data_IF_401238704111
#
_entry.id   IF_401238704111
#
_cell.length_a   1.000
_cell.length_b   1.000
_cell.length_c   1.000
_cell.angle_alpha   90.00
_cell.angle_beta   90.00
_cell.angle_gamma   90.00
#
_symmetry.space_group_name_H-M   'P 1'
#
loop_
_entity.id
_entity.type
_entity.pdbx_description
1 polymer ?
#
# COMPACT_ATOMS: atom_id res chain seq x y z
N UNK A 1 54.12 1.37 -43.35
CA UNK A 1 53.22 2.09 -42.37
C UNK A 1 52.38 1.38 -41.80
N UNK A 2 52.36 0.64 -40.71
CA UNK A 2 51.03 0.15 -39.85
C UNK A 2 50.28 0.99 -39.75
N UNK A 3 48.50 0.81 -39.82
CA UNK A 3 47.52 1.43 -39.45
C UNK A 3 47.50 0.48 -38.23
N UNK A 4 47.14 1.02 -36.84
CA UNK A 4 46.59 0.38 -35.51
C UNK A 4 44.91 1.24 -35.61
N UNK A 5 44.27 0.10 -35.85
CA UNK A 5 42.72 0.36 -35.19
C UNK A 5 42.24 -0.38 -33.94
N UNK A 6 41.96 1.02 -33.11
CA UNK A 6 41.77 0.85 -32.34
C UNK A 6 39.86 0.94 -31.90
N UNK A 7 39.72 -0.47 -31.71
CA UNK A 7 38.41 -0.72 -31.24
C UNK A 7 37.97 0.04 -30.02
N UNK A 8 37.43 1.13 -29.95
CA UNK A 8 36.39 1.09 -28.89
C UNK A 8 35.85 0.28 -28.63
N UNK A 9 35.30 -0.75 -27.42
CA UNK A 9 34.06 -1.08 -27.34
C UNK A 9 33.51 -0.26 -26.09
N UNK A 10 32.32 0.29 -26.34
CA UNK A 10 31.35 0.28 -25.55
C UNK A 10 30.90 -0.58 -24.84
N UNK A 11 30.29 -0.71 -23.28
CA UNK A 11 29.85 -1.29 -22.81
C UNK A 11 28.87 -0.67 -22.50
N UNK A 12 27.80 -1.42 -22.72
CA UNK A 12 26.07 -1.15 -22.52
C UNK A 12 26.07 -1.67 -21.48
N UNK A 13 25.63 -0.89 -19.73
CA UNK A 13 25.07 -1.40 -18.86
C UNK A 13 23.61 -1.39 -18.78
N UNK A 14 22.97 -2.45 -18.96
CA UNK A 14 21.26 -2.95 -19.29
C UNK A 14 21.40 -2.57 -17.81
N UNK A 15 20.40 -1.60 -17.80
CA UNK A 15 19.69 -1.46 -16.30
C UNK A 15 18.51 -2.31 -16.08
N UNK A 16 17.75 -2.89 -15.88
CA UNK A 16 16.59 -4.18 -15.75
C UNK A 16 16.28 -3.61 -14.45
N UNK A 17 14.68 -2.99 -15.18
CA UNK A 17 13.77 -2.90 -13.87
C UNK A 17 12.82 -4.00 -14.20
N UNK A 18 12.49 -4.77 -12.66
CA UNK A 18 11.35 -5.83 -12.89
C UNK A 18 9.87 -5.24 -12.19
N UNK A 19 9.19 -5.49 -12.84
CA UNK A 19 7.80 -4.57 -12.29
C UNK A 19 7.04 -6.01 -12.14
N UNK A 20 6.21 -6.15 -10.77
CA UNK A 20 6.32 -7.12 -10.43
C UNK A 20 4.46 -7.01 -9.65
N UNK A 21 3.74 -7.41 -10.80
CA UNK A 21 2.17 -7.39 -10.24
C UNK A 21 1.96 -8.75 -8.85
N UNK A 22 1.07 -8.04 -8.02
CA UNK A 22 0.71 -8.79 -7.10
C UNK A 22 -0.85 -9.69 -7.51
N UNK A 23 -0.78 -10.83 -6.67
CA UNK A 23 -1.86 -11.14 -6.90
C UNK A 23 -3.11 -10.67 -5.83
N UNK A 24 -3.54 -9.52 -6.80
CA UNK A 24 -4.88 -8.67 -5.42
C UNK A 24 -5.85 -9.98 -5.33
N UNK A 25 -6.13 -11.06 -5.76
CA UNK A 25 -7.37 -11.97 -5.61
C UNK A 25 -6.94 -12.72 -3.99
N UNK A 26 -5.62 -13.14 -4.15
CA UNK A 26 -4.86 -13.53 -2.70
C UNK A 26 -4.41 -12.38 -1.60
N UNK A 27 -4.58 -11.54 -2.14
CA UNK A 27 -4.16 -10.12 -1.16
C UNK A 27 -5.39 -9.39 -0.32
N UNK A 28 -5.02 -9.16 0.55
CA UNK A 28 -5.89 -8.23 1.44
C UNK A 28 -5.42 -7.28 2.67
N UNK A 29 -6.40 -6.66 2.99
CA UNK A 29 -6.21 -5.68 3.99
C UNK A 29 -6.84 -6.00 5.40
N UNK A 30 -6.56 -6.16 6.57
CA UNK A 30 -7.35 -5.95 7.61
C UNK A 30 -7.28 -5.02 8.32
N UNK A 31 -8.20 -4.13 8.45
CA UNK A 31 -7.97 -3.17 8.99
C UNK A 31 -8.43 -3.17 10.73
N UNK A 32 -7.73 -2.43 11.91
CA UNK A 32 -8.37 -2.63 12.98
C UNK A 32 -8.48 -1.07 13.37
N UNK A 33 -9.30 -0.49 14.01
CA UNK A 33 -10.20 0.51 14.63
C UNK A 33 -10.39 0.64 15.83
N UNK A 34 -9.99 1.07 16.72
CA UNK A 34 -9.47 1.51 18.35
C UNK A 34 -10.25 2.47 18.57
N UNK A 35 -11.12 2.23 19.67
CA UNK A 35 -12.08 3.16 20.31
C UNK A 35 -11.50 4.11 21.82
N UNK A 36 -12.10 4.54 21.96
CA UNK A 36 -11.58 5.87 23.42
C UNK A 36 -12.17 4.74 24.41
N UNK A 37 -12.85 4.12 24.27
CA UNK A 37 -13.67 2.93 25.31
C UNK A 37 -12.64 1.61 25.13
N UNK A 38 -11.52 1.26 24.63
CA UNK A 38 -10.48 0.11 24.64
C UNK A 38 -11.36 -0.67 23.80
N UNK A 39 -12.56 -0.79 23.37
CA UNK A 39 -13.33 -1.59 22.31
C UNK A 39 -12.58 -1.45 21.16
N UNK A 40 -12.29 -2.37 20.29
CA UNK A 40 -11.73 -2.83 18.36
C UNK A 40 -12.74 -3.34 17.92
N UNK A 41 -12.76 -2.82 16.87
CA UNK A 41 -13.62 -3.20 15.83
C UNK A 41 -12.21 -3.61 14.73
N UNK A 42 -12.32 -4.91 13.91
CA UNK A 42 -11.22 -5.15 12.92
C UNK A 42 -12.30 -5.29 11.65
N UNK A 43 -12.27 -5.72 10.09
CA UNK A 43 -12.16 -6.20 9.36
C UNK A 43 -11.48 -6.15 8.07
N UNK A 44 -12.54 -6.29 6.77
CA UNK A 44 -11.43 -6.35 5.64
C UNK A 44 -11.56 -5.58 4.63
N UNK A 45 -10.44 -5.22 3.45
CA UNK A 45 -10.74 -4.34 2.52
C UNK A 45 -9.30 -5.11 1.17
N UNK A 46 -10.26 -4.99 -0.12
CA UNK A 46 -9.13 -5.42 -1.24
C UNK A 46 -8.65 -4.73 -1.97
N UNK A 47 -7.92 -5.31 -2.52
CA UNK A 47 -6.94 -3.94 -3.69
C UNK A 47 -7.77 -4.24 -5.17
N UNK A 48 -7.75 -2.82 -5.30
CA UNK A 48 -8.15 -3.04 -6.95
C UNK A 48 -6.77 -2.81 -7.88
N UNK A 49 -5.46 -2.62 -7.34
CA UNK A 49 -4.04 -2.52 -8.05
C UNK A 49 -3.30 -2.52 -6.93
N UNK A 50 -1.89 -3.63 -7.24
CA UNK A 50 -0.91 -3.67 -6.02
C UNK A 50 0.34 -4.27 -7.08
N UNK A 51 0.94 -3.35 -6.79
CA UNK A 51 2.46 -3.27 -7.49
C UNK A 51 3.51 -2.68 -7.32
N UNK A 52 4.52 -3.52 -7.69
CA UNK A 52 6.05 -3.27 -6.55
C UNK A 52 6.89 -2.97 -8.06
N UNK A 53 8.03 -1.72 -8.59
CA UNK A 53 8.99 -2.09 -8.95
C UNK A 53 10.48 -2.25 -8.57
N UNK A 54 11.42 -3.49 -8.90
CA UNK A 54 12.43 -3.48 -8.53
C UNK A 54 13.97 -3.19 -9.44
N UNK A 55 14.66 -2.63 -8.66
CA UNK A 55 16.02 -2.47 -9.12
C UNK A 55 16.84 -3.75 -8.87
N UNK A 56 17.31 -4.52 -9.23
CA UNK A 56 18.15 -5.76 -8.94
C UNK A 56 17.15 -6.24 -7.68
N UNK A 57 17.44 -6.17 -6.63
CA UNK A 57 17.27 -6.63 -4.79
C UNK A 57 16.45 -4.98 -4.58
N UNK A 58 16.89 -4.30 -5.16
CA UNK A 58 16.39 -2.98 -4.05
C UNK A 58 14.42 -2.10 -4.88
N UNK A 59 13.67 -2.31 -4.03
CA UNK A 59 12.66 -2.16 -3.79
C UNK A 59 12.51 -0.30 -4.25
N UNK A 60 12.23 -0.38 -5.72
CA UNK A 60 12.54 1.70 -5.96
C UNK A 60 11.23 2.42 -5.84
N UNK A 61 10.11 1.47 -6.27
CA UNK A 61 8.72 2.12 -6.10
C UNK A 61 7.56 0.73 -6.18
N UNK A 62 6.39 1.60 -5.68
CA UNK A 62 5.42 0.86 -5.46
C UNK A 62 4.03 1.62 -5.61
N UNK A 63 3.12 0.62 -5.58
CA UNK A 63 2.01 1.47 -5.57
C UNK A 63 0.39 0.66 -5.29
N UNK A 64 -0.33 0.86 -4.78
CA UNK A 64 -1.35 -0.06 -4.10
C UNK A 64 -2.33 1.07 -4.12
N UNK A 65 -3.95 0.46 -4.57
CA UNK A 65 -4.78 0.98 -4.78
C UNK A 65 -5.97 0.27 -4.33
N UNK A 66 -6.64 0.80 -3.22
CA UNK A 66 -7.50 -0.17 -2.14
C UNK A 66 -8.77 0.46 -2.63
N UNK A 67 -10.03 -0.57 -3.30
CA UNK A 67 -11.36 -0.61 -3.46
C UNK A 67 -11.85 0.08 -2.02
N UNK A 68 -12.30 1.04 -1.82
CA UNK A 68 -13.09 1.35 -0.08
C UNK A 68 -14.46 0.73 -0.28
N UNK A 69 -15.00 0.94 -1.61
CA UNK A 69 -16.25 0.05 -1.89
C UNK A 69 -16.45 -1.73 -0.63
N UNK A 70 -14.87 -1.90 -0.81
CA UNK A 70 -14.92 -3.41 -0.81
C UNK A 70 -14.75 -3.81 1.10
N UNK A 71 -14.88 -2.60 1.95
CA UNK A 71 -14.96 -2.45 3.35
C UNK A 71 -15.79 -3.41 4.04
N UNK A 72 -15.55 -4.28 4.97
CA UNK A 72 -16.55 -5.04 6.07
C UNK A 72 -16.22 -4.70 6.89
N UNK A 73 -16.65 -4.83 8.40
CA UNK A 73 -16.63 -5.43 9.65
C UNK A 73 -16.97 -6.47 9.79
N UNK A 74 -15.79 -7.43 10.15
CA UNK A 74 -15.87 -9.27 10.82
C UNK A 74 -15.67 -8.74 11.87
N UNK A 75 -15.60 -8.37 12.36
CA UNK A 75 -15.51 -8.13 13.81
C UNK A 75 -17.04 -8.62 14.47
N UNK A 76 -17.97 -8.45 13.96
CA UNK A 76 -19.51 -7.83 14.41
C UNK A 76 -20.42 -8.69 13.00
N UNK A 77 -21.47 -8.94 13.42
CA UNK A 77 -21.90 -10.15 12.77
C UNK A 77 -23.84 -9.25 12.78
N UNK A 78 -25.05 -10.00 11.56
CA UNK A 78 -26.21 -9.11 12.40
C UNK A 78 -26.71 -7.87 11.46
N UNK A 79 -27.47 -7.06 12.15
CA UNK A 79 -27.61 -5.51 12.19
C UNK A 79 -26.65 -4.76 12.42
N UNK A 80 -25.48 -5.32 13.56
CA UNK A 80 -24.46 -4.54 14.38
C UNK A 80 -23.72 -4.74 13.16
N UNK A 81 -23.11 -5.32 12.16
CA UNK A 81 -22.26 -5.31 11.06
C UNK A 81 -22.72 -3.99 9.86
N UNK A 82 -23.52 -4.68 9.33
CA UNK A 82 -24.67 -3.54 8.34
C UNK A 82 -24.28 -2.00 8.90
N UNK A 83 -24.75 -1.57 10.32
CA UNK A 83 -25.08 -0.55 10.63
C UNK A 83 -23.32 0.45 10.53
N UNK A 84 -22.56 -0.67 11.07
CA UNK A 84 -21.26 -0.29 11.21
C UNK A 84 -20.05 0.25 10.00
N UNK A 85 -20.48 -0.81 8.86
CA UNK A 85 -19.84 -0.84 7.60
C UNK A 85 -21.12 0.39 6.76
N UNK A 86 -22.08 1.01 6.81
CA UNK A 86 -22.88 1.80 6.47
C UNK A 86 -22.18 3.09 7.05
N UNK A 87 -22.05 3.43 8.48
CA UNK A 87 -21.39 4.59 9.15
C UNK A 87 -19.88 4.56 8.58
N UNK A 88 -19.38 3.91 8.43
CA UNK A 88 -17.73 3.80 8.04
C UNK A 88 -17.32 3.90 6.77
N UNK A 89 -18.84 3.76 5.85
CA UNK A 89 -18.76 4.27 4.63
C UNK A 89 -19.34 5.54 4.56
N UNK A 90 -20.00 6.00 5.34
CA UNK A 90 -20.64 7.51 4.95
C UNK A 90 -19.74 8.54 4.94
N UNK A 91 -20.31 9.84 4.65
CA UNK A 91 -19.50 10.95 4.14
C UNK A 91 -19.08 11.62 5.26
N UNK A 92 -19.40 11.46 6.51
CA UNK A 92 -18.58 11.74 7.67
C UNK A 92 -17.33 11.07 7.91
N UNK A 93 -17.39 9.93 7.71
CA UNK A 93 -15.76 9.01 7.67
C UNK A 93 -15.28 8.66 6.74
N UNK A 94 -15.54 7.85 5.95
CA UNK A 94 -14.68 7.65 4.70
C UNK A 94 -15.06 8.28 3.48
N UNK A 95 -16.55 8.59 3.46
CA UNK A 95 -16.78 9.22 2.37
C UNK A 95 -17.02 8.54 0.69
N UNK A 96 -17.36 7.06 0.98
CA UNK A 96 -17.00 5.59 -0.41
C UNK A 96 -17.90 6.11 -1.08
N UNK A 97 -18.51 6.68 -0.79
CA UNK A 97 -19.39 7.25 -2.59
C UNK A 97 -18.96 8.64 -3.35
N UNK A 98 -17.95 9.15 -2.94
CA UNK A 98 -17.47 9.89 -3.53
C UNK A 98 -15.73 9.74 -3.69
N UNK A 99 -15.23 9.45 -2.58
CA UNK A 99 -13.81 8.59 -2.26
C UNK A 99 -13.57 7.55 -2.35
N UNK A 100 -13.85 6.64 -3.94
CA UNK A 100 -13.98 4.99 -3.71
C UNK A 100 -12.64 4.15 -3.66
N UNK A 101 -11.37 5.35 -3.56
CA UNK A 101 -10.35 4.33 -3.52
C UNK A 101 -9.62 5.23 -2.24
N UNK A 102 -8.43 4.45 -1.93
CA UNK A 102 -7.64 4.79 -1.04
C UNK A 102 -6.32 4.47 -1.79
N UNK A 103 -4.54 5.35 -1.16
CA UNK A 103 -4.02 5.31 -2.45
C UNK A 103 -2.85 5.34 -1.60
N UNK A 104 -2.07 3.91 -1.61
CA UNK A 104 -0.36 4.23 -0.88
C UNK A 104 0.50 3.98 -2.03
N UNK A 105 1.59 5.12 -2.23
CA UNK A 105 2.43 5.25 -2.86
C UNK A 105 3.90 5.69 -2.72
N UNK A 106 4.61 5.20 -3.38
CA UNK A 106 6.11 5.70 -3.18
C UNK A 106 7.07 5.67 -4.09
N UNK A 107 7.94 6.15 -4.54
CA UNK A 107 9.12 6.13 -5.58
C UNK A 107 10.67 6.79 -4.47
N UNK A 108 10.69 5.97 -4.13
CA UNK A 108 12.23 5.92 -3.26
C UNK A 108 12.54 4.74 -2.94
N UNK A 109 14.28 4.38 -3.54
CA UNK A 109 15.03 3.43 -3.41
C UNK A 109 14.95 3.03 -1.72
N UNK A 110 14.48 1.71 -1.48
CA UNK A 110 14.66 0.76 -0.16
C UNK A 110 15.81 -0.02 -0.56
N UNK A 111 16.76 -0.56 0.29
CA UNK A 111 17.35 -1.68 0.18
C UNK A 111 16.49 -2.95 1.92
N UNK A 112 16.87 -3.84 0.85
CA UNK A 112 16.57 -5.26 1.52
C UNK A 112 17.62 -5.04 3.02
N UNK A 113 16.98 -4.66 4.35
CA UNK A 113 17.88 -4.41 5.49
C UNK A 113 17.42 -5.34 6.99
N UNK A 114 17.72 -6.51 7.49
CA UNK A 114 17.18 -7.59 8.35
C UNK A 114 16.17 -7.71 7.84
N UNK A 115 15.78 -8.25 6.46
CA UNK A 115 14.71 -9.00 6.17
C UNK A 115 13.44 -8.08 5.98
N UNK A 116 13.49 -6.59 5.66
CA UNK A 116 13.09 -5.70 5.67
C UNK A 116 13.07 -4.55 4.56
N UNK A 117 11.70 -4.33 3.92
CA UNK A 117 12.17 -2.63 3.31
C UNK A 117 11.82 -1.55 3.98
N UNK A 118 12.38 -0.43 4.68
CA UNK A 118 11.87 0.93 5.02
C UNK A 118 11.52 1.48 4.39
N UNK A 119 10.01 1.83 3.97
CA UNK A 119 9.46 3.21 3.08
C UNK A 119 9.23 4.00 3.40
N UNK A 120 9.57 5.25 3.24
CA UNK A 120 8.85 6.30 3.30
C UNK A 120 7.91 6.36 1.69
N UNK A 121 6.47 6.56 1.76
CA UNK A 121 5.50 6.99 1.12
C UNK A 121 4.50 8.25 1.17
N UNK A 122 3.20 8.26 0.31
CA UNK A 122 2.25 8.94 0.15
C UNK A 122 1.04 7.87 0.54
N UNK A 123 0.76 8.45 1.54
CA UNK A 123 -0.65 7.91 1.81
C UNK A 123 -2.26 8.95 1.63
N UNK A 124 -2.90 8.18 0.68
CA UNK A 124 -4.36 8.84 0.35
C UNK A 124 -5.46 8.87 0.97
N UNK A 125 -6.29 9.11 1.73
CA UNK A 125 -7.34 8.78 2.02
C UNK A 125 -8.30 9.58 1.95
N UNK A 126 -9.48 9.71 1.99
CA UNK A 126 -10.49 10.62 1.32
C UNK A 126 -10.18 12.21 1.01
N UNK A 127 -9.25 11.87 -0.40
CA UNK A 127 -8.69 12.69 -1.37
C UNK A 127 -7.58 13.60 -0.79
N UNK A 128 -7.33 12.86 0.93
CA UNK A 128 -6.38 13.80 1.97
C UNK A 128 -4.85 13.31 1.77
N UNK A 129 -4.02 13.25 1.29
CA UNK A 129 -2.73 13.24 1.07
C UNK A 129 -1.76 13.57 2.05
N UNK A 130 -0.86 12.83 2.60
CA UNK A 130 0.07 12.73 4.09
C UNK A 130 1.02 11.74 4.02
N UNK A 131 2.81 11.96 4.09
CA UNK A 131 3.70 11.24 4.31
C UNK A 131 3.21 10.09 5.48
N UNK A 132 3.78 9.08 4.99
CA UNK A 132 3.88 7.80 6.09
C UNK A 132 5.07 7.02 5.33
N UNK A 133 5.63 6.30 6.95
CA UNK A 133 6.90 5.49 6.80
C UNK A 133 6.02 4.35 7.27
N UNK A 134 6.64 2.93 6.63
CA UNK A 134 6.12 1.74 6.77
C UNK A 134 7.21 0.70 6.72
N UNK A 135 7.25 -0.70 7.04
CA UNK A 135 7.84 -1.66 6.58
C UNK A 135 6.85 -2.54 5.47
N UNK A 136 8.09 -2.95 4.63
CA UNK A 136 7.31 -4.24 3.85
C UNK A 136 8.14 -5.11 3.74
N UNK A 137 7.29 -6.53 4.34
CA UNK A 137 8.82 -7.67 4.59
C UNK A 137 8.31 -9.15 3.53
N UNK A 138 9.14 -9.54 3.08
CA UNK A 138 9.06 -10.47 2.05
C UNK A 138 9.08 -11.56 2.83
N UNK A 139 8.10 -12.56 2.73
CA UNK A 139 7.70 -13.75 4.20
C UNK A 139 7.12 -14.59 2.53
N UNK A 140 7.56 -15.90 2.71
CA UNK A 140 7.45 -16.90 2.18
C UNK A 140 6.99 -16.59 0.49
N UNK A 141 7.36 -15.90 -0.05
CA UNK A 141 6.87 -15.63 -1.91
C UNK A 141 5.68 -14.27 -1.63
N UNK A 142 5.52 -14.05 -0.49
CA UNK A 142 4.54 -13.14 -0.10
C UNK A 142 4.93 -11.75 0.64
N UNK A 143 4.73 -10.50 0.15
CA UNK A 143 4.75 -9.51 0.88
C UNK A 143 3.70 -9.15 2.20
N UNK A 144 4.66 -8.63 3.26
CA UNK A 144 3.50 -7.87 4.68
C UNK A 144 3.71 -7.19 4.57
N UNK A 145 2.69 -5.97 5.05
CA UNK A 145 3.24 -4.58 5.52
C UNK A 145 2.33 -4.72 7.22
N UNK A 146 2.83 -3.56 7.91
CA UNK A 146 1.78 -3.29 8.56
C UNK A 146 2.22 -1.67 9.06
N UNK A 147 1.05 -1.18 8.41
CA UNK A 147 0.72 0.47 8.37
C UNK A 147 0.01 0.91 9.66
N UNK A 148 -0.07 2.43 10.34
CA UNK A 148 -0.51 2.69 11.17
C UNK A 148 -0.36 4.21 11.16
N UNK A 149 -1.73 4.65 10.93
CA UNK A 149 -2.07 6.03 10.51
C UNK A 149 -2.82 7.14 11.60
N UNK A 150 -2.63 7.96 11.78
CA UNK A 150 -3.57 9.04 12.38
C UNK A 150 -4.90 9.37 11.31
N UNK A 151 -5.85 8.98 11.64
CA UNK A 151 -7.51 9.11 10.85
C UNK A 151 -7.45 10.66 10.85
N UNK A 152 -7.42 11.45 12.06
CA UNK A 152 -8.12 12.73 11.98
C UNK A 152 -7.10 13.67 10.66
N UNK A 153 -6.03 12.77 10.51
CA UNK A 153 -5.06 13.75 9.04
C UNK A 153 -5.85 13.78 7.87
N UNK A 154 -6.64 12.79 8.20
CA UNK A 154 -7.34 12.24 6.48
C UNK A 154 -8.60 13.24 6.68
N UNK A 155 -9.66 14.05 7.81
CA UNK A 155 -10.50 14.43 7.62
C UNK A 155 -11.82 13.20 8.38
N UNK A 156 -10.93 12.52 8.70
CA UNK A 156 -11.81 10.50 8.83
C UNK A 156 -12.19 11.37 10.68
N UNK A 157 -13.17 11.81 10.79
CA UNK A 157 -13.82 12.37 12.07
C UNK A 157 -14.86 11.34 12.02
N UNK A 158 -15.32 10.87 13.86
CA UNK A 158 -16.43 10.54 14.11
C UNK A 158 -17.03 11.66 15.11
#
# INVERSE_FOLDING_TARGET
MKKILFTLSVLFVQFSFSQINLDIEKSKIKWTGKKITNASHWGSLYFSEANLVFDGKDLIKGKFIVDMQSLTADSIEGRGKERLEDHLKDDDFFGVSVHQNAILEFNSKSVLTNGKYNINGLLTIKGITNPISFTLEPVNGNYVANLIFDRIKYDVTY
#
